data_IF_318953308004
#
_entry.id   IF_318953308004
#
_cell.length_a   1.000
_cell.length_b   1.000
_cell.length_c   1.000
_cell.angle_alpha   90.00
_cell.angle_beta   90.00
_cell.angle_gamma   90.00
#
_symmetry.space_group_name_H-M   'P 1'
#
loop_
_entity.id
_entity.type
_entity.pdbx_description
1 polymer ?
#
# COMPACT_ATOMS: atom_id res chain seq x y z
N UNK A 1 -8.66 6.75 -10.97
CA UNK A 1 -9.62 6.03 -10.29
C UNK A 1 -8.89 4.55 -10.46
N UNK A 2 -8.21 4.18 -11.31
CA UNK A 2 -7.65 3.13 -11.19
C UNK A 2 -6.72 3.89 -12.53
N UNK A 3 -5.49 2.42 -12.70
CA UNK A 3 -4.03 2.76 -12.85
C UNK A 3 -3.15 1.62 -13.23
N UNK A 4 -2.04 1.45 -13.69
CA UNK A 4 -0.86 0.52 -14.17
C UNK A 4 0.56 0.97 -13.42
N UNK A 5 1.25 0.78 -12.72
CA UNK A 5 2.39 1.02 -12.44
C UNK A 5 3.38 0.19 -12.70
N UNK A 6 4.50 0.29 -13.98
CA UNK A 6 5.39 -0.30 -14.31
C UNK A 6 6.94 0.34 -14.06
N UNK A 7 7.56 -0.40 -13.89
CA UNK A 7 9.09 -0.53 -13.13
C UNK A 7 9.72 -0.94 -12.69
N UNK A 8 11.06 -1.53 -12.82
CA UNK A 8 11.91 -2.40 -12.70
C UNK A 8 12.27 -1.94 -10.88
N UNK A 9 12.25 -3.08 -10.20
CA UNK A 9 12.09 -3.13 -8.47
C UNK A 9 13.48 -3.77 -8.29
N UNK A 10 14.38 -3.12 -7.64
CA UNK A 10 15.82 -3.63 -7.37
C UNK A 10 16.02 -3.14 -5.94
N UNK A 11 17.23 -3.22 -5.45
CA UNK A 11 17.53 -3.03 -4.11
C UNK A 11 18.05 -1.57 -3.97
N UNK A 12 17.59 -0.86 -2.97
CA UNK A 12 17.61 0.89 -3.46
C UNK A 12 19.51 0.94 -3.24
N UNK A 13 20.19 1.87 -3.76
CA UNK A 13 21.63 1.71 -3.87
C UNK A 13 22.35 2.42 -2.85
N UNK A 14 21.74 2.89 -1.88
CA UNK A 14 22.21 3.71 -1.04
C UNK A 14 21.76 3.22 0.38
N UNK A 15 20.14 2.95 0.57
CA UNK A 15 19.71 1.98 1.72
C UNK A 15 19.32 0.78 0.99
N UNK A 16 19.97 -0.42 1.77
CA UNK A 16 20.01 -1.75 1.37
C UNK A 16 18.83 -2.17 2.36
N UNK A 17 18.00 -1.88 3.19
CA UNK A 17 16.95 -1.70 4.22
C UNK A 17 15.24 -2.01 2.72
N UNK A 18 15.85 -0.88 1.60
CA UNK A 18 14.36 -0.76 1.04
C UNK A 18 14.88 -0.98 -0.30
N UNK A 19 13.97 -1.10 -1.01
CA UNK A 19 13.90 -1.57 -3.02
C UNK A 19 13.20 -0.23 -3.43
N UNK A 20 13.87 -0.12 -4.69
CA UNK A 20 13.63 1.03 -5.09
C UNK A 20 12.61 0.90 -6.95
N UNK A 21 12.70 1.92 -7.68
CA UNK A 21 11.90 1.64 -8.73
C UNK A 21 12.79 2.42 -9.89
N UNK A 22 13.52 1.80 -11.08
CA UNK A 22 14.35 2.10 -11.87
C UNK A 22 13.23 1.84 -13.25
N UNK A 23 13.34 2.74 -13.31
CA UNK A 23 12.30 3.25 -14.72
C UNK A 23 13.36 2.96 -15.99
N UNK A 24 14.69 2.90 -15.97
CA UNK A 24 15.16 2.64 -17.09
C UNK A 24 15.77 1.34 -17.47
N UNK A 25 14.67 0.69 -16.35
CA UNK A 25 15.72 -0.57 -16.26
C UNK A 25 17.20 -1.17 -15.51
N UNK A 26 17.35 -0.51 -15.28
CA UNK A 26 19.06 -0.64 -14.71
C UNK A 26 19.44 -1.54 -14.25
N UNK A 27 18.66 -1.78 -13.28
CA UNK A 27 18.67 -2.74 -11.81
C UNK A 27 17.40 -3.40 -11.62
N UNK A 28 17.61 -4.25 -11.07
CA UNK A 28 16.23 -5.31 -10.48
C UNK A 28 15.50 -6.06 -11.93
N UNK A 29 14.28 -6.37 -11.59
CA UNK A 29 13.43 -7.29 -12.11
C UNK A 29 12.56 -6.04 -13.12
N UNK A 30 11.37 -6.58 -13.69
CA UNK A 30 10.65 -5.86 -14.55
C UNK A 30 9.16 -6.48 -13.38
N UNK A 31 8.57 -5.24 -12.93
CA UNK A 31 7.35 -5.50 -11.91
C UNK A 31 6.10 -4.13 -12.28
N UNK A 32 5.23 -4.78 -12.62
CA UNK A 32 3.90 -4.32 -12.98
C UNK A 32 2.67 -4.28 -11.81
N UNK A 33 2.00 -3.41 -11.18
CA UNK A 33 1.22 -3.44 -10.23
C UNK A 33 -0.34 -2.57 -11.07
N UNK A 34 -1.16 -3.03 -10.96
CA UNK A 34 -2.54 -2.57 -11.19
C UNK A 34 -3.14 -1.80 -9.86
N UNK A 35 -3.63 -0.82 -9.75
CA UNK A 35 -4.47 -0.12 -9.15
C UNK A 35 -5.68 0.50 -9.18
N UNK A 36 -6.84 -0.24 -8.40
CA UNK A 36 -8.27 0.33 -8.43
C UNK A 36 -8.54 1.20 -6.98
N UNK A 37 -9.13 2.45 -7.28
CA UNK A 37 -9.72 3.17 -6.22
C UNK A 37 -10.81 2.78 -5.25
N UNK A 38 -11.25 2.06 -4.05
CA UNK A 38 -12.31 1.78 -3.73
C UNK A 38 -12.84 2.69 -3.00
N UNK A 39 -12.21 3.37 -2.62
CA UNK A 39 -12.48 4.31 -1.47
C UNK A 39 -11.83 5.27 -1.14
N UNK A 40 -12.27 6.74 -1.12
CA UNK A 40 -11.40 8.08 -0.78
C UNK A 40 -12.16 8.77 0.39
N UNK A 41 -11.28 8.92 1.46
CA UNK A 41 -11.35 9.42 3.04
C UNK A 41 -10.70 11.01 2.74
N UNK A 42 -10.62 11.34 1.88
CA UNK A 42 -10.11 12.53 1.46
C UNK A 42 -7.92 12.45 1.68
N UNK A 43 -7.75 12.86 2.41
CA UNK A 43 -6.35 12.59 2.56
C UNK A 43 -5.64 11.28 2.74
N UNK A 44 -6.35 10.43 2.88
CA UNK A 44 -6.16 8.68 2.73
C UNK A 44 -7.02 7.90 1.86
N UNK A 45 -6.53 6.99 0.52
CA UNK A 45 -7.54 6.18 -0.07
C UNK A 45 -7.51 5.09 0.55
N UNK A 46 -8.60 4.25 -0.28
CA UNK A 46 -8.37 2.61 -0.41
C UNK A 46 -8.21 2.21 -1.70
N UNK A 47 -7.12 1.46 -1.67
CA UNK A 47 -7.39 0.75 -3.04
C UNK A 47 -6.71 -0.83 -3.03
N UNK A 48 -7.47 -1.59 -4.15
CA UNK A 48 -6.78 -2.95 -4.67
C UNK A 48 -5.65 -2.95 -5.61
N UNK A 49 -5.11 -3.85 -4.73
CA UNK A 49 -4.38 -3.76 -6.01
C UNK A 49 -4.08 -5.33 -6.38
N UNK A 50 -3.41 -5.38 -7.81
CA UNK A 50 -3.50 -6.62 -8.22
C UNK A 50 -2.32 -6.48 -9.52
N UNK A 51 -1.43 -7.65 -9.13
CA UNK A 51 -0.07 -8.09 -9.22
C UNK A 51 -0.03 -8.77 -10.57
N UNK A 52 1.13 -8.80 -11.66
CA UNK A 52 1.59 -9.20 -12.77
C UNK A 52 2.70 -10.29 -12.43
N UNK A 53 3.69 -9.44 -11.24
CA UNK A 53 4.71 -9.97 -11.18
C UNK A 53 4.60 -10.19 -9.75
N UNK A 54 5.56 -10.65 -8.93
CA UNK A 54 6.06 -10.41 -7.63
C UNK A 54 7.32 -10.13 -7.13
N UNK A 55 7.40 -9.31 -6.82
CA UNK A 55 8.33 -8.58 -6.35
C UNK A 55 8.54 -8.12 -4.71
N UNK A 56 9.75 -7.90 -4.02
CA UNK A 56 10.16 -7.70 -2.48
C UNK A 56 9.32 -6.09 -3.03
N UNK A 57 8.53 -6.05 -1.73
CA UNK A 57 7.88 -4.81 -1.22
C UNK A 57 6.97 -4.21 -2.53
N UNK A 58 6.18 -4.83 -3.57
CA UNK A 58 6.63 -4.48 -4.78
C UNK A 58 5.60 -3.13 -4.71
N UNK A 59 4.62 -3.43 -3.96
CA UNK A 59 3.28 -2.54 -3.78
C UNK A 59 3.71 -1.15 -3.20
N UNK A 60 4.56 -1.48 -1.92
CA UNK A 60 5.03 -0.51 -0.85
C UNK A 60 5.70 0.52 -1.98
N UNK A 61 6.56 -0.07 -2.48
CA UNK A 61 7.52 0.49 -3.47
C UNK A 61 6.88 1.18 -5.05
N UNK A 62 6.27 0.64 -5.66
CA UNK A 62 5.69 1.52 -6.50
C UNK A 62 4.56 2.33 -5.94
N UNK A 63 3.88 1.98 -4.81
CA UNK A 63 2.86 3.07 -4.46
C UNK A 63 3.82 4.42 -4.42
N UNK A 64 4.57 4.26 -3.56
CA UNK A 64 5.86 5.31 -3.26
C UNK A 64 6.14 6.40 -4.51
N UNK A 65 6.71 5.31 -5.14
CA UNK A 65 7.29 6.20 -6.99
C UNK A 65 6.33 7.11 -7.56
N UNK A 66 4.62 6.86 -7.14
CA UNK A 66 3.69 7.41 -7.70
C UNK A 66 3.46 8.61 -6.54
N UNK A 67 3.92 8.75 -5.50
CA UNK A 67 3.56 9.84 -4.80
C UNK A 67 2.60 8.95 -3.35
N UNK A 68 2.06 8.31 -3.23
CA UNK A 68 1.08 7.38 -2.99
C UNK A 68 1.51 6.51 -1.64
N UNK A 69 2.97 6.60 -0.72
CA UNK A 69 3.02 6.31 0.22
C UNK A 69 1.94 5.29 1.19
N UNK A 70 2.30 4.35 1.30
CA UNK A 70 1.09 3.32 2.21
C UNK A 70 1.15 4.33 3.92
N UNK A 71 -0.29 3.70 4.27
CA UNK A 71 -0.20 4.61 5.52
C UNK A 71 0.74 3.79 6.75
N UNK A 72 1.08 4.35 7.32
CA UNK A 72 2.03 4.01 8.37
C UNK A 72 2.83 2.95 8.09
N UNK A 73 3.40 3.36 6.92
CA UNK A 73 4.94 2.26 6.41
C UNK A 73 6.07 2.51 6.60
N UNK A 74 6.36 2.77 7.83
CA UNK A 74 7.56 3.46 8.27
C UNK A 74 8.72 3.15 7.49
N UNK A 75 9.28 2.07 7.09
CA UNK A 75 10.33 1.90 6.32
C UNK A 75 10.11 2.81 4.74
N UNK A 76 9.18 3.21 4.16
CA UNK A 76 9.41 4.07 3.08
C UNK A 76 8.63 5.65 3.31
N UNK A 77 8.29 5.92 4.77
CA UNK A 77 8.50 7.21 5.03
C UNK A 77 6.74 7.37 5.16
N UNK A 78 5.91 6.60 5.37
CA UNK A 78 4.73 6.15 5.49
C UNK A 78 3.83 6.69 6.91
N UNK A 79 4.84 6.51 8.23
CA UNK A 79 5.06 6.46 9.67
C UNK A 79 3.90 8.09 9.74
N UNK A 80 4.06 8.86 9.29
CA UNK A 80 4.09 10.19 9.54
C UNK A 80 3.10 10.98 8.32
N UNK A 81 2.51 12.42 8.89
CA UNK A 81 1.89 12.89 8.09
C UNK A 81 2.19 13.78 6.70
N UNK A 82 1.57 12.76 5.65
CA UNK A 82 2.42 13.13 4.21
C UNK A 82 1.31 14.14 3.69
N UNK A 83 -0.16 14.42 4.17
CA UNK A 83 -0.95 15.05 3.56
C UNK A 83 -2.18 15.71 4.48
N UNK A 84 -2.11 17.03 4.53
CA UNK A 84 -3.43 18.07 5.57
C UNK A 84 -2.28 18.41 6.20
N UNK A 85 -2.87 18.88 7.51
CA UNK A 85 -2.13 20.05 8.57
C UNK A 85 -1.51 19.37 9.12
N UNK A 86 -0.49 19.42 10.43
CA UNK A 86 0.04 18.96 11.34
C UNK A 86 -0.68 19.99 12.46
N UNK A 87 -1.92 20.44 12.59
CA UNK A 87 -2.31 21.17 13.83
C UNK A 87 -2.92 20.18 14.61
N UNK A 88 -2.74 20.49 15.90
CA UNK A 88 -2.90 19.52 17.14
C UNK A 88 -4.35 18.66 16.64
N UNK A 89 -5.31 19.11 15.95
CA UNK A 89 -6.63 18.05 15.97
C UNK A 89 -5.99 16.94 14.92
N UNK A 90 -5.80 17.15 13.97
CA UNK A 90 -5.76 16.14 13.04
C UNK A 90 -4.12 15.71 12.85
N UNK A 91 -3.48 15.77 13.42
CA UNK A 91 -2.30 15.10 14.09
C UNK A 91 -2.85 14.02 15.35
N UNK A 92 -3.63 14.23 16.12
CA UNK A 92 -3.69 13.13 17.00
C UNK A 92 -4.84 12.83 16.09
N UNK A 93 -5.60 12.98 15.66
CA UNK A 93 -6.45 11.59 14.95
C UNK A 93 -5.36 11.04 14.02
N UNK A 94 -4.71 11.46 13.81
CA UNK A 94 -3.65 10.45 12.54
C UNK A 94 -2.65 9.50 13.67
N UNK A 95 -2.11 9.83 14.85
CA UNK A 95 -1.44 9.32 15.85
C UNK A 95 -2.60 8.10 16.39
N UNK A 96 -3.79 8.64 16.42
CA UNK A 96 -4.51 7.61 16.93
C UNK A 96 -5.31 6.41 15.97
N UNK A 97 -4.70 6.96 14.66
CA UNK A 97 -4.89 5.93 13.94
C UNK A 97 -4.15 4.84 13.33
N UNK A 98 -2.25 5.55 13.80
CA UNK A 98 -1.26 4.66 13.89
C UNK A 98 -1.16 3.86 14.99
N UNK A 99 -1.73 4.37 15.89
CA UNK A 99 -2.17 2.93 16.86
C UNK A 99 -2.89 1.97 16.98
N UNK A 100 -4.11 2.53 16.32
CA UNK A 100 -4.66 1.23 15.66
C UNK A 100 -4.31 -0.09 14.65
N UNK A 101 -3.50 0.89 14.09
CA UNK A 101 -3.01 0.11 12.98
C UNK A 101 -1.53 0.27 13.05
N UNK A 102 -0.69 -0.38 14.16
CA UNK A 102 0.68 -0.55 13.86
C UNK A 102 1.40 -0.89 13.32
N UNK A 103 1.42 -0.87 11.98
CA UNK A 103 2.29 -1.50 10.79
C UNK A 103 1.91 -1.00 9.18
N UNK A 104 1.88 -1.16 8.19
CA UNK A 104 1.82 -0.58 6.79
C UNK A 104 0.75 -1.49 6.89
N UNK A 105 -0.61 -0.23 6.52
CA UNK A 105 -1.44 -0.75 5.68
C UNK A 105 -1.75 -1.52 4.39
N UNK A 106 -1.20 -3.02 4.31
CA UNK A 106 -1.50 -3.66 3.37
C UNK A 106 -1.43 -4.67 4.01
N UNK A 107 -2.68 -5.69 3.14
CA UNK A 107 -3.19 -7.00 3.37
C UNK A 107 -3.58 -7.75 2.26
N UNK A 108 -2.69 -8.90 1.58
CA UNK A 108 -2.62 -9.51 0.66
C UNK A 108 -4.15 -10.24 0.92
N UNK A 109 -5.61 -10.07 -0.02
CA UNK A 109 -6.96 -10.22 0.34
C UNK A 109 -6.94 -11.59 -0.29
N UNK A 110 -6.43 -11.69 -1.73
CA UNK A 110 -6.80 -12.90 -2.63
C UNK A 110 -5.21 -13.71 -2.99
N UNK A 111 -5.46 -14.51 -3.42
CA UNK A 111 -4.32 -15.49 -3.50
C UNK A 111 -5.25 -16.59 -4.28
N UNK A 112 -4.42 -16.75 -5.69
CA UNK A 112 -4.97 -17.23 -6.91
C UNK A 112 -3.91 -18.74 -7.61
N UNK A 113 -4.09 -19.77 -7.30
CA UNK A 113 -3.20 -20.17 -8.25
C UNK A 113 -3.54 -21.78 -8.71
N UNK A 114 -3.10 -22.68 -9.98
CA UNK A 114 -3.33 -23.09 -10.24
C UNK A 114 -2.90 -24.46 -9.54
N UNK A 115 -3.34 -25.62 -9.12
CA UNK A 115 -2.47 -26.29 -8.40
C UNK A 115 -1.52 -27.54 -9.04
N UNK A 116 -0.02 -27.43 -8.85
CA UNK A 116 0.73 -28.45 -9.19
C UNK A 116 0.59 -29.57 -9.72
N UNK A 117 -0.30 -30.41 -8.60
CA UNK A 117 -0.61 -31.58 -9.48
C UNK A 117 -1.80 -32.22 -10.19
N UNK A 118 -3.14 -31.31 -10.21
CA UNK A 118 -4.55 -31.49 -10.52
C UNK A 118 -4.46 -30.62 -11.60
N UNK A 119 -3.92 -29.80 -11.65
CA UNK A 119 -4.37 -28.76 -12.78
C UNK A 119 -5.03 -27.64 -12.50
N UNK A 120 -5.97 -27.51 -11.19
CA UNK A 120 -7.19 -27.33 -11.03
C UNK A 120 -6.86 -25.61 -10.30
N UNK A 121 -7.71 -24.77 -10.76
CA UNK A 121 -7.46 -23.47 -10.27
C UNK A 121 -7.55 -23.33 -8.97
N UNK A 122 -7.02 -22.79 -7.89
CA UNK A 122 -8.03 -22.68 -6.52
C UNK A 122 -7.50 -21.30 -6.30
N UNK A 123 -8.56 -20.91 -5.77
CA UNK A 123 -8.55 -19.64 -5.17
C UNK A 123 -8.89 -19.26 -3.84
N UNK A 124 -8.24 -18.36 -2.90
CA UNK A 124 -8.08 -18.35 -1.53
C UNK A 124 -8.51 -17.03 -1.14
N UNK A 125 -9.82 -16.59 0.01
CA UNK A 125 -9.84 -15.37 -0.58
C UNK A 125 -10.39 -14.40 1.44
N UNK A 126 -9.06 -13.44 2.09
CA UNK A 126 -9.87 -13.86 3.33
C UNK A 126 -10.46 -12.14 3.35
N UNK A 127 -10.91 -12.06 4.74
CA UNK A 127 -11.60 -10.55 5.07
C UNK A 127 -10.07 -9.96 5.62
N UNK A 128 -10.44 -8.24 5.56
CA UNK A 128 -9.31 -7.69 5.98
C UNK A 128 -9.35 -7.60 7.49
N UNK A 129 -7.94 -7.74 8.20
CA UNK A 129 -7.96 -7.83 9.64
C UNK A 129 -8.46 -6.76 10.20
N UNK A 130 -8.90 -7.36 11.74
CA UNK A 130 -9.85 -6.35 12.47
C UNK A 130 -9.06 -4.60 12.71
N UNK A 131 -7.71 -4.86 12.32
CA UNK A 131 -6.93 -3.19 13.44
C UNK A 131 -6.74 -2.17 11.70
N UNK A 132 -6.74 -3.26 10.70
CA UNK A 132 -7.29 -2.29 9.05
C UNK A 132 -8.55 -2.06 9.20
N UNK A 133 -9.74 -3.04 9.31
CA UNK A 133 -10.72 -2.40 9.66
C UNK A 133 -11.21 -0.95 10.12
N UNK A 134 -10.66 -1.31 11.71
CA UNK A 134 -10.58 -0.48 12.75
C UNK A 134 -10.43 1.05 12.09
N UNK A 135 -9.26 0.88 11.55
CA UNK A 135 -8.42 2.63 10.67
C UNK A 135 -9.16 2.65 9.61
N UNK A 136 -10.07 2.04 8.95
CA UNK A 136 -10.80 2.47 7.78
C UNK A 136 -12.01 2.57 8.55
N UNK A 137 -12.43 2.49 9.31
CA UNK A 137 -13.91 2.73 9.79
C UNK A 137 -13.38 4.53 10.41
N UNK A 138 -12.12 4.19 11.37
CA UNK A 138 -11.83 5.97 11.90
C UNK A 138 -11.90 7.27 10.67
N UNK A 139 -11.23 6.60 9.64
CA UNK A 139 -10.69 7.48 8.46
C UNK A 139 -12.23 7.90 7.86
N UNK A 140 -13.44 6.81 7.47
CA UNK A 140 -14.45 6.94 7.12
C UNK A 140 -14.94 7.67 7.79
N UNK A 141 -15.07 7.65 9.54
CA UNK A 141 -15.91 8.77 10.25
C UNK A 141 -15.06 9.86 10.37
N UNK A 142 -14.00 10.13 10.22
CA UNK A 142 -12.94 11.79 10.02
C UNK A 142 -14.01 12.52 8.91
N UNK A 143 -14.29 13.60 9.18
CA UNK A 143 -14.43 14.53 8.85
C UNK A 143 -13.79 15.69 8.19
N UNK A 144 -13.09 16.28 7.12
CA UNK A 144 -11.90 16.97 6.68
C UNK A 144 -12.66 18.35 6.81
N UNK A 145 -12.47 19.10 7.85
CA UNK A 145 -12.91 20.39 8.13
C UNK A 145 -12.39 21.27 6.70
N UNK A 146 -13.69 21.67 6.36
CA UNK A 146 -13.96 22.84 5.89
C UNK A 146 -13.74 24.19 6.18
#
# INVERSE_FOLDING_TARGET
DEGTVRGHIGRHLKDRLQMDVFVDGSHGKEAVTHYKVLERFGYVTLVSCRLETGSTHQIRVHMKHIGHTLFNDERYGGDKILKGTTFAKYKQFVENCFSVLPRQALHAKTLGFEHPVSGEYLRFDSELPADMQACIEKWRGYKINN
#
